data_IF_059231579908
#
_entry.id   IF_059231579908
#
_cell.length_a   1.000
_cell.length_b   1.000
_cell.length_c   1.000
_cell.angle_alpha   90.00
_cell.angle_beta   90.00
_cell.angle_gamma   90.00
#
_symmetry.space_group_name_H-M   'P 1'
#
loop_
_entity.id
_entity.type
_entity.pdbx_description
1 polymer ?
#
# COMPACT_ATOMS: atom_id res chain seq x y z
N UNK A 1 3.31 18.95 -7.64
CA UNK A 1 2.10 19.03 -8.38
C UNK A 1 2.53 18.49 -9.72
N UNK A 2 3.57 19.09 -10.27
CA UNK A 2 3.97 18.34 -11.75
C UNK A 2 4.31 16.85 -11.68
N UNK A 3 5.37 16.48 -9.89
CA UNK A 3 6.21 15.11 -10.39
C UNK A 3 4.50 14.21 -10.21
N UNK A 4 3.49 14.62 -9.13
CA UNK A 4 2.73 13.81 -8.82
C UNK A 4 2.05 13.32 -10.55
N UNK A 5 1.61 14.40 -10.85
CA UNK A 5 0.50 14.31 -12.27
C UNK A 5 1.53 13.29 -12.96
N UNK A 6 2.65 13.32 -13.53
CA UNK A 6 3.71 12.67 -14.11
C UNK A 6 3.53 11.37 -13.78
N UNK A 7 3.85 10.93 -12.72
CA UNK A 7 3.81 9.64 -11.52
C UNK A 7 2.51 9.10 -12.53
N UNK A 8 1.30 9.48 -12.00
CA UNK A 8 -0.04 9.20 -12.23
C UNK A 8 -0.14 9.20 -13.51
N UNK A 9 0.05 9.75 -14.70
CA UNK A 9 0.49 9.68 -15.89
C UNK A 9 0.84 8.32 -16.36
N UNK A 10 2.39 7.88 -15.80
CA UNK A 10 2.70 6.41 -15.51
C UNK A 10 2.36 5.45 -14.75
N UNK A 11 1.10 5.95 -14.07
CA UNK A 11 0.49 4.55 -13.60
C UNK A 11 -1.08 4.10 -14.56
N UNK A 12 -1.11 5.43 -15.34
CA UNK A 12 -2.51 4.89 -16.19
C UNK A 12 -2.04 4.00 -17.17
N UNK A 13 -0.63 3.63 -17.49
CA UNK A 13 -0.05 2.84 -18.62
C UNK A 13 0.20 1.18 -18.39
N UNK A 14 0.43 1.38 -17.22
CA UNK A 14 0.65 0.04 -16.78
C UNK A 14 -0.41 -1.17 -16.57
N UNK A 15 -0.28 -2.50 -16.43
CA UNK A 15 -1.17 -3.19 -16.65
C UNK A 15 -1.81 -3.74 -15.07
N UNK A 16 -0.77 -3.37 -14.03
CA UNK A 16 -1.05 -3.51 -12.48
C UNK A 16 0.00 -2.85 -11.64
N UNK A 17 -0.68 -2.60 -10.49
CA UNK A 17 0.61 -1.61 -9.46
C UNK A 17 -0.27 -2.27 -8.14
N UNK A 18 1.34 -2.37 -6.99
CA UNK A 18 1.33 -2.71 -5.62
C UNK A 18 1.25 -0.97 -4.91
N UNK A 19 -0.09 -1.10 -4.08
CA UNK A 19 -0.19 0.10 -3.28
C UNK A 19 -0.79 -0.22 -2.11
N UNK A 20 -0.24 0.84 -1.16
CA UNK A 20 -0.79 0.71 0.34
C UNK A 20 -0.98 2.04 0.92
N UNK A 21 -1.83 2.30 2.04
CA UNK A 21 -2.29 3.27 2.37
C UNK A 21 -1.78 4.16 3.92
N UNK A 22 -0.99 4.79 4.19
CA UNK A 22 -0.93 5.03 5.59
C UNK A 22 -2.13 6.02 5.96
N UNK A 23 -2.35 5.78 7.40
CA UNK A 23 -3.38 5.95 7.78
C UNK A 23 -3.49 6.58 9.58
N UNK A 24 -4.09 7.31 9.71
CA UNK A 24 -4.19 7.56 11.40
C UNK A 24 -4.83 6.69 12.32
N UNK A 25 -5.41 5.84 11.66
CA UNK A 25 -6.20 4.97 12.54
C UNK A 25 -6.09 3.70 11.57
N UNK A 26 -6.84 2.15 13.10
CA UNK A 26 -6.52 1.10 12.17
C UNK A 26 -8.15 0.82 11.87
N UNK A 27 -9.25 1.87 12.62
CA UNK A 27 -10.50 1.97 12.11
C UNK A 27 -10.91 2.47 10.90
N UNK A 28 -11.24 1.93 9.76
CA UNK A 28 -11.01 2.55 8.64
C UNK A 28 -12.82 3.37 8.81
N UNK A 29 -13.64 3.14 9.87
CA UNK A 29 -14.63 4.53 9.77
C UNK A 29 -14.33 6.09 10.73
N UNK A 30 -13.02 5.90 11.22
CA UNK A 30 -12.31 7.25 11.42
C UNK A 30 -10.59 7.37 11.10
N UNK A 31 -10.80 6.65 10.44
CA UNK A 31 -8.90 7.04 9.81
C UNK A 31 -9.13 8.15 8.28
N UNK A 32 -8.13 8.86 8.48
CA UNK A 32 -7.47 10.16 7.71
C UNK A 32 -6.78 9.50 7.45
N UNK A 33 -6.45 9.56 5.61
CA UNK A 33 -5.84 9.18 4.90
C UNK A 33 -4.09 10.05 4.85
N UNK A 34 -3.15 9.39 5.33
CA UNK A 34 -1.87 10.65 5.49
C UNK A 34 -0.77 10.22 4.28
N UNK A 35 -1.22 9.27 3.40
CA UNK A 35 -0.42 8.68 2.19
C UNK A 35 -0.41 7.57 1.49
N UNK A 36 -0.01 7.75 0.50
CA UNK A 36 -0.34 6.04 -0.39
C UNK A 36 0.90 6.44 -0.67
N UNK A 37 1.55 4.87 -0.62
CA UNK A 37 2.85 4.35 -1.60
C UNK A 37 2.33 3.79 -2.64
N UNK A 38 3.10 3.08 -3.51
CA UNK A 38 2.82 2.51 -4.86
C UNK A 38 4.45 1.80 -5.17
N UNK A 39 3.78 0.55 -5.80
CA UNK A 39 5.38 -0.12 -6.37
C UNK A 39 4.69 -0.72 -7.71
N UNK A 40 5.25 -0.60 -8.83
CA UNK A 40 5.76 -1.13 -10.01
C UNK A 40 6.30 -1.86 -10.81
N UNK A 41 7.51 -1.94 -9.60
CA UNK A 41 8.29 -3.12 -9.73
C UNK A 41 8.89 -3.40 -9.02
N UNK A 42 9.53 -4.41 -8.66
CA UNK A 42 10.98 -4.37 -7.29
C UNK A 42 11.74 -3.43 -7.19
N UNK A 43 12.16 -2.96 -5.96
CA UNK A 43 12.84 -1.91 -5.48
C UNK A 43 12.46 -0.75 -6.15
N UNK A 44 11.32 -0.37 -6.42
CA UNK A 44 11.00 0.94 -7.15
C UNK A 44 9.71 1.44 -6.57
N UNK A 45 9.81 2.18 -5.67
CA UNK A 45 8.55 2.41 -4.95
C UNK A 45 8.67 4.54 -4.49
N UNK A 46 7.02 5.05 -4.83
CA UNK A 46 6.95 6.15 -4.61
C UNK A 46 5.95 6.33 -3.39
N UNK A 47 5.70 7.51 -2.60
CA UNK A 47 5.20 7.46 -1.95
C UNK A 47 4.47 8.71 -1.78
N UNK A 48 3.31 9.42 -1.94
CA UNK A 48 2.75 10.31 -2.15
C UNK A 48 2.10 11.16 -0.64
N UNK A 49 2.89 11.59 -0.13
CA UNK A 49 2.38 12.46 1.31
C UNK A 49 1.55 13.37 1.39
N UNK A 50 -0.14 12.85 1.83
CA UNK A 50 -1.10 13.90 2.11
C UNK A 50 -1.44 14.90 2.91
N UNK A 51 -0.45 15.23 3.78
CA UNK A 51 -0.07 16.48 4.82
C UNK A 51 -0.64 17.95 4.81
N UNK A 52 -0.81 18.06 3.35
CA UNK A 52 -1.55 19.32 2.50
C UNK A 52 -2.46 18.75 1.85
N UNK A 53 -3.88 18.91 2.65
CA UNK A 53 -5.45 19.08 1.80
C UNK A 53 -5.45 18.90 0.75
N UNK A 54 -5.29 20.40 0.26
CA UNK A 54 -5.11 20.61 -1.44
C UNK A 54 -4.74 19.76 -2.28
N UNK A 55 -3.34 18.77 -1.90
CA UNK A 55 -2.54 18.18 -2.57
C UNK A 55 -2.91 16.35 -2.14
N UNK A 56 -3.85 16.03 -1.33
CA UNK A 56 -4.05 14.72 -0.93
C UNK A 56 -5.63 14.90 -2.09
N UNK A 57 -6.05 16.07 -1.81
CA UNK A 57 -7.40 16.19 -2.61
C UNK A 57 -7.51 15.95 -4.29
N UNK A 58 -6.27 17.10 -4.60
CA UNK A 58 -5.75 16.99 -5.97
C UNK A 58 -5.06 15.46 -6.26
N UNK A 59 -4.45 14.34 -5.23
CA UNK A 59 -3.80 13.40 -5.55
C UNK A 59 -5.33 12.36 -5.88
N UNK A 60 -6.23 12.66 -4.97
CA UNK A 60 -7.04 11.63 -4.88
C UNK A 60 -8.19 11.53 -6.08
N UNK A 61 -8.31 12.81 -6.36
CA UNK A 61 -9.44 12.91 -7.45
C UNK A 61 -8.39 12.77 -8.79
N UNK A 62 -7.01 12.53 -9.11
CA UNK A 62 -6.44 12.01 -10.06
C UNK A 62 -5.76 10.89 -10.22
N UNK A 63 -6.13 10.24 -8.54
CA UNK A 63 -6.21 8.66 -8.78
C UNK A 63 -7.44 7.63 -9.12
N UNK A 64 -8.62 8.58 -8.60
CA UNK A 64 -9.82 7.90 -8.88
C UNK A 64 -9.95 7.59 -10.01
N UNK A 65 -10.04 7.91 -11.48
CA UNK A 65 -9.86 6.86 -12.60
C UNK A 65 -9.27 5.44 -12.61
N UNK A 66 -8.17 6.01 -12.45
CA UNK A 66 -7.16 4.97 -12.30
C UNK A 66 -7.23 3.65 -11.22
N UNK A 67 -7.99 3.39 -9.79
CA UNK A 67 -8.73 2.97 -8.76
C UNK A 67 -9.68 2.21 -9.66
N UNK A 68 -10.44 3.23 -10.52
CA UNK A 68 -12.04 2.03 -10.90
C UNK A 68 -11.47 1.93 -12.25
N UNK A 69 -10.69 1.74 -12.97
CA UNK A 69 -9.98 1.08 -14.27
C UNK A 69 -9.93 -0.32 -14.15
N UNK A 70 -10.90 -1.06 -14.77
CA UNK A 70 -10.95 -2.58 -14.60
C UNK A 70 -9.70 -3.43 -15.56
N UNK A 71 -9.18 -2.59 -16.40
CA UNK A 71 -8.26 -3.37 -17.08
C UNK A 71 -7.07 -2.76 -16.35
N UNK A 72 -6.61 -2.20 -15.23
CA UNK A 72 -5.47 -2.38 -14.37
C UNK A 72 -5.68 -3.23 -13.20
N UNK A 73 -4.83 -3.75 -12.87
CA UNK A 73 -5.05 -4.55 -11.33
C UNK A 73 -4.51 -4.41 -10.80
N UNK A 74 -5.04 -4.10 -8.97
CA UNK A 74 -4.53 -3.76 -8.19
C UNK A 74 -3.72 -4.17 -7.00
N UNK A 75 -2.55 -4.55 -6.70
CA UNK A 75 -2.09 -5.43 -5.41
C UNK A 75 -1.96 -4.62 -4.39
N UNK A 76 -2.11 -5.52 -3.34
CA UNK A 76 -1.74 -4.79 -1.74
C UNK A 76 -1.90 -6.31 -0.53
N UNK A 77 -1.45 -5.59 0.33
CA UNK A 77 -1.55 -6.42 1.89
C UNK A 77 -3.08 -5.98 2.55
N UNK A 78 -4.09 -7.37 3.03
CA UNK A 78 -5.13 -7.01 3.06
C UNK A 78 -5.92 -5.68 2.90
N UNK A 79 -5.84 -5.64 1.68
CA UNK A 79 -6.53 -4.81 0.66
C UNK A 79 -8.11 -4.16 1.09
N UNK A 80 -8.63 -5.06 1.84
CA UNK A 80 -9.93 -4.94 2.42
C UNK A 80 -10.23 -3.80 3.37
N UNK A 81 -8.63 -3.38 3.75
CA UNK A 81 -8.89 -2.27 4.93
C UNK A 81 -8.91 -0.67 3.75
N UNK A 82 -7.82 -1.04 3.11
CA UNK A 82 -7.12 -0.20 2.06
C UNK A 82 -8.70 0.52 1.38
N UNK A 83 -9.11 -0.62 0.73
CA UNK A 83 -10.53 -0.30 -0.40
C UNK A 83 -11.89 0.39 0.29
N UNK A 84 -11.73 -0.34 1.54
CA UNK A 84 -12.63 0.62 2.53
C UNK A 84 -12.37 2.10 3.23
N UNK A 85 -10.50 2.75 2.91
CA UNK A 85 -10.15 3.81 3.63
C UNK A 85 -10.84 4.59 2.07
N UNK A 86 -10.32 3.95 1.01
CA UNK A 86 -10.76 4.53 -0.65
C UNK A 86 -11.74 4.64 -1.12
N UNK A 87 -13.04 3.93 -0.74
CA UNK A 87 -14.65 3.80 -0.73
C UNK A 87 -14.97 5.51 0.26
N UNK A 88 -14.72 5.93 1.44
CA UNK A 88 -14.42 7.31 2.10
C UNK A 88 -14.13 8.39 1.12
N UNK A 89 -13.67 7.94 0.44
CA UNK A 89 -13.04 9.37 -0.65
C UNK A 89 -13.67 9.13 -2.26
N UNK A 90 -15.15 8.20 -1.79
CA UNK A 90 -15.98 7.86 -3.16
C UNK A 90 -15.29 7.42 -4.24
N UNK A 91 -14.04 6.50 -4.09
CA UNK A 91 -13.22 5.53 -5.14
C UNK A 91 -13.59 4.41 -4.86
N UNK A 92 -14.11 3.96 -5.70
CA UNK A 92 -14.56 2.23 -6.40
C UNK A 92 -13.52 1.63 -6.56
N UNK A 93 -12.58 1.03 -6.17
CA UNK A 93 -11.48 0.29 -6.24
C UNK A 93 -12.32 -0.77 -7.46
N UNK A 94 -11.89 -1.44 -8.93
CA UNK A 94 -12.18 -2.33 -10.05
C UNK A 94 -11.16 -2.59 -10.22
N UNK A 95 -11.61 -4.17 -11.07
CA UNK A 95 -10.43 -4.51 -12.06
C UNK A 95 -10.43 -5.80 -11.08
N UNK A 96 -9.27 -6.65 -11.29
CA UNK A 96 -8.57 -7.62 -10.54
C UNK A 96 -7.95 -7.41 -9.17
N UNK A 97 -8.11 -7.61 -8.27
CA UNK A 97 -7.22 -7.82 -6.98
C UNK A 97 -6.66 -9.25 -6.55
N UNK A 98 -5.23 -8.40 -6.16
CA UNK A 98 -4.29 -9.51 -5.89
C UNK A 98 -3.15 -8.87 -4.40
N UNK A 99 -4.38 -9.60 -3.34
CA UNK A 99 -3.96 -9.74 -1.96
C UNK A 99 -3.14 -10.09 -1.58
N UNK A 100 -1.71 -9.89 -1.47
CA UNK A 100 -0.54 -11.11 -0.81
C UNK A 100 -1.08 -11.50 0.60
N UNK A 101 -1.60 -11.26 1.38
CA UNK A 101 -2.06 -11.62 2.70
C UNK A 101 -3.12 -12.84 2.40
N UNK A 102 -3.92 -12.55 1.70
CA UNK A 102 -5.33 -13.81 1.08
C UNK A 102 -4.01 -14.89 0.61
N UNK A 103 -3.50 -14.42 -0.38
CA UNK A 103 -2.90 -15.51 -1.35
C UNK A 103 -1.76 -16.49 -0.48
N UNK A 104 -1.38 -15.88 0.78
CA UNK A 104 -0.46 -16.32 1.56
C UNK A 104 -1.61 -17.34 2.50
N UNK A 105 -2.43 -17.29 3.27
CA UNK A 105 -3.55 -17.50 3.60
C UNK A 105 -3.90 -19.03 2.64
N UNK A 106 -4.15 -18.94 1.91
CA UNK A 106 -5.19 -20.20 0.93
C UNK A 106 -3.46 -21.20 0.72
N UNK A 107 -2.46 -20.25 0.42
CA UNK A 107 -1.17 -21.58 0.55
C UNK A 107 -0.94 -22.33 1.79
N UNK A 108 -0.86 -21.60 3.00
CA UNK A 108 -0.89 -22.22 4.24
C UNK A 108 -1.75 -21.49 5.40
N UNK A 109 -2.91 -22.12 5.48
CA UNK A 109 -3.75 -21.50 6.28
C UNK A 109 -3.37 -21.27 7.83
N UNK A 110 -2.53 -22.43 8.16
CA UNK A 110 -2.30 -22.52 9.59
C UNK A 110 -1.24 -21.17 10.30
N UNK A 111 -0.83 -20.91 8.82
CA UNK A 111 0.69 -20.07 9.02
C UNK A 111 0.25 -18.67 9.82
N UNK A 112 1.37 -17.94 10.23
CA UNK A 112 1.31 -16.50 10.47
C UNK A 112 1.65 -15.51 9.21
N UNK A 113 -0.10 -14.50 8.72
CA UNK A 113 0.09 -14.03 7.91
C UNK A 113 0.12 -12.29 8.04
N UNK A 114 0.98 -11.64 8.95
CA UNK A 114 1.30 -10.63 8.78
C UNK A 114 2.89 -10.20 8.38
N UNK A 115 2.76 -9.29 7.80
CA UNK A 115 3.89 -8.62 6.88
C UNK A 115 5.35 -9.04 7.24
N UNK A 116 5.58 -8.48 8.28
CA UNK A 116 6.90 -8.79 8.93
C UNK A 116 7.41 -10.12 8.74
N UNK A 117 6.31 -10.86 9.26
CA UNK A 117 6.90 -12.55 9.23
C UNK A 117 7.18 -12.99 8.06
N UNK A 118 6.59 -12.90 6.98
CA UNK A 118 6.40 -13.39 5.54
C UNK A 118 7.91 -12.66 5.18
N UNK A 119 7.74 -11.83 5.11
CA UNK A 119 9.31 -10.90 4.61
C UNK A 119 10.61 -11.69 5.07
N UNK A 120 10.69 -12.02 6.58
CA UNK A 120 11.58 -12.56 7.04
C UNK A 120 11.56 -14.46 6.42
N UNK A 121 10.67 -14.51 6.56
CA UNK A 121 10.68 -16.18 6.06
C UNK A 121 10.52 -16.25 4.27
N UNK A 122 10.29 -15.53 3.47
CA UNK A 122 9.93 -15.95 2.54
C UNK A 122 11.50 -14.86 1.75
N UNK A 123 11.71 -13.74 2.10
CA UNK A 123 12.31 -12.83 1.43
C UNK A 123 14.04 -12.72 2.13
N UNK A 124 13.76 -13.09 3.11
CA UNK A 124 14.93 -13.39 4.60
C UNK A 124 15.37 -11.62 4.65
N UNK A 125 14.20 -10.84 4.70
CA UNK A 125 14.13 -9.57 4.95
C UNK A 125 13.79 -8.87 6.43
N UNK A 126 14.20 -8.40 7.28
CA UNK A 126 13.62 -7.63 8.12
C UNK A 126 13.40 -6.13 8.00
N UNK A 127 12.05 -5.81 7.79
CA UNK A 127 11.53 -5.10 7.48
C UNK A 127 11.71 -3.84 8.87
N UNK A 128 11.46 -2.44 8.63
CA UNK A 128 11.16 -1.40 9.43
C UNK A 128 9.72 -1.99 10.03
N UNK A 129 9.72 -2.25 11.25
CA UNK A 129 8.21 -2.84 12.19
C UNK A 129 7.67 -1.21 12.57
N UNK A 130 6.12 -1.24 12.63
CA UNK A 130 5.82 -0.32 12.69
C UNK A 130 5.83 0.54 14.18
N UNK A 131 6.37 -0.48 15.10
CA UNK A 131 6.93 -0.27 16.63
C UNK A 131 8.00 0.57 16.31
N UNK A 132 8.99 0.47 15.73
CA UNK A 132 10.27 1.39 15.14
C UNK A 132 9.83 2.64 15.03
N UNK A 133 8.80 2.74 13.75
CA UNK A 133 8.44 4.27 13.09
C UNK A 133 8.05 5.12 14.30
N UNK A 134 7.29 4.45 15.38
CA UNK A 134 6.70 5.15 15.85
C UNK A 134 7.68 5.69 17.58
N UNK A 135 8.87 4.45 17.58
CA UNK A 135 9.65 4.78 18.61
C UNK A 135 8.54 4.07 19.80
N UNK A 136 7.92 3.61 20.07
CA UNK A 136 7.09 2.49 21.00
C UNK A 136 5.83 3.18 21.58
N UNK A 137 6.01 4.19 21.08
CA UNK A 137 4.92 5.24 21.64
C UNK A 137 3.94 4.95 21.73
N UNK A 138 3.05 5.04 22.94
CA UNK A 138 1.25 4.50 22.83
C UNK A 138 0.49 5.18 22.11
N UNK A 139 0.85 6.56 22.06
CA UNK A 139 0.27 7.82 21.76
C UNK A 139 0.81 8.81 20.24
N UNK A 140 0.88 8.11 19.30
CA UNK A 140 1.48 8.49 18.75
C UNK A 140 0.54 8.96 17.03
N UNK A 141 1.32 9.89 16.38
CA UNK A 141 0.23 10.56 15.63
C UNK A 141 1.25 10.81 14.08
N UNK A 142 0.95 10.06 13.02
CA UNK A 142 1.34 10.20 11.77
C UNK A 142 1.98 11.03 11.35
N UNK A 143 1.50 12.40 11.71
CA UNK A 143 1.42 13.87 11.03
C UNK A 143 2.57 14.14 11.63
N UNK A 144 3.47 13.76 12.63
CA UNK A 144 4.29 14.03 13.44
C UNK A 144 5.45 13.21 13.31
N UNK A 145 5.05 12.17 12.56
CA UNK A 145 6.28 11.65 12.01
C UNK A 145 7.55 12.04 11.03
N UNK A 146 8.91 12.54 11.15
CA UNK A 146 9.55 12.71 10.34
C UNK A 146 9.13 12.33 8.28
N UNK A 147 9.15 12.80 7.39
CA UNK A 147 8.39 13.10 6.39
C UNK A 147 9.69 11.95 5.49
N UNK A 148 10.89 11.84 5.84
CA UNK A 148 11.67 11.00 4.92
C UNK A 148 11.49 9.55 6.06
N UNK A 149 11.50 8.99 6.83
CA UNK A 149 11.38 8.01 7.68
C UNK A 149 10.01 7.75 7.48
N UNK A 150 8.99 7.90 7.37
CA UNK A 150 7.56 7.67 7.41
C UNK A 150 7.87 7.14 5.38
N UNK A 151 8.18 7.99 4.84
CA UNK A 151 8.42 7.84 2.94
C UNK A 151 8.84 6.24 3.15
N UNK A 152 10.34 6.17 3.67
CA UNK A 152 10.83 5.08 3.63
C UNK A 152 10.27 3.75 4.06
N UNK A 153 9.46 3.70 5.58
CA UNK A 153 8.54 2.99 5.71
C UNK A 153 7.62 2.64 4.71
N UNK A 154 6.75 3.32 4.50
CA UNK A 154 5.99 2.95 3.45
C UNK A 154 6.15 2.90 1.94
N UNK A 155 7.36 3.04 1.42
CA UNK A 155 7.57 2.40 0.11
C UNK A 155 8.00 1.38 0.61
N UNK A 156 8.81 0.80 1.73
CA UNK A 156 9.17 -0.57 2.02
C UNK A 156 7.86 -1.71 1.77
N UNK A 157 6.71 -1.34 2.71
CA UNK A 157 5.54 -2.15 2.79
C UNK A 157 5.12 -2.35 1.46
N UNK A 158 4.83 -0.99 0.04
CA UNK A 158 4.77 -1.46 -0.64
C UNK A 158 5.50 -2.55 -1.98
N UNK A 159 6.78 -2.11 -2.12
CA UNK A 159 7.91 -3.32 -2.31
C UNK A 159 7.57 -4.42 -2.10
N UNK A 160 7.98 -4.24 0.04
CA UNK A 160 7.67 -6.01 0.10
C UNK A 160 6.40 -6.68 -0.04
N UNK A 161 5.35 -6.15 -0.42
CA UNK A 161 4.11 -6.54 -0.92
C UNK A 161 3.62 -7.17 -2.28
N UNK A 162 4.96 -6.34 -3.06
CA UNK A 162 5.07 -6.81 -4.54
C UNK A 162 5.98 -8.07 -4.79
N UNK A 163 7.16 -7.93 -3.74
CA UNK A 163 7.72 -9.35 -3.80
C UNK A 163 7.53 -10.42 -3.42
N UNK A 164 6.69 -9.98 -1.86
CA UNK A 164 5.96 -11.44 -1.31
C UNK A 164 4.72 -11.75 -2.59
N UNK A 165 4.15 -10.90 -3.25
CA UNK A 165 3.16 -11.39 -4.36
C UNK A 165 3.62 -12.44 -5.56
N UNK A 166 5.14 -11.61 -5.89
CA UNK A 166 5.79 -12.59 -6.71
C UNK A 166 5.95 -13.90 -6.37
N UNK A 167 6.12 -14.15 -5.49
CA UNK A 167 6.24 -15.84 -4.60
C UNK A 167 4.55 -16.21 -4.80
N UNK A 168 3.92 -15.76 -3.99
CA UNK A 168 2.97 -16.44 -3.96
C UNK A 168 1.69 -17.11 -5.15
N UNK A 169 2.45 -15.72 -6.32
CA UNK A 169 1.57 -15.82 -8.02
C UNK A 169 1.73 -17.12 -8.17
N UNK A 170 3.27 -16.95 -7.97
CA UNK A 170 3.56 -18.49 -8.21
C UNK A 170 3.36 -19.62 -8.05
N UNK A 171 3.59 -19.90 -6.48
CA UNK A 171 3.07 -21.40 -5.60
C UNK A 171 1.66 -21.45 -6.08
N UNK A 172 0.85 -20.66 -6.45
CA UNK A 172 -1.05 -20.77 -6.57
C UNK A 172 -1.34 -21.24 -7.90
N UNK A 173 0.09 -21.13 -8.72
CA UNK A 173 -0.48 -21.93 -10.42
C UNK A 173 0.28 -23.23 -10.11
N UNK A 174 0.48 -23.99 -9.30
CA UNK A 174 1.09 -25.55 -8.70
C UNK A 174 0.20 -26.23 -8.23
#
# INVERSE_FOLDING_TARGET
>A
EAEIKEFIDELSKVDFFFFFLETTSLDPLVADLVGISFALSPYNAVFIYCKQQNICRLTLDLLKPIFENEKIAKGGFNLKFDISILKHYNINVSGEIRDAMVAHYILNPEGKHNMDYLADIYLEYKTITFSELVNDKKDFNLWNIDTKQLSVYACEDADITLLLWHIFEQELKE
#
